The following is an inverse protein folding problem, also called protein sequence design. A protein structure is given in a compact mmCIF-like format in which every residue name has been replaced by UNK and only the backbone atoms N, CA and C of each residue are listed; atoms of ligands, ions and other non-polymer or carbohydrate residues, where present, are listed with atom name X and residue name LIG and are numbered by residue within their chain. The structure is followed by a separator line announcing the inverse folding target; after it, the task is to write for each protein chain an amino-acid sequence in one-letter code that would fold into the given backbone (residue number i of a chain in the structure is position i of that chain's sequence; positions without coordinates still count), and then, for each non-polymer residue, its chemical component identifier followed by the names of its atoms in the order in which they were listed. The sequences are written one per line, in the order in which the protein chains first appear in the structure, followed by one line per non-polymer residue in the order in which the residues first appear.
data_IF_680772403675
#
_entry.id   IF_680772403675
#
_cell.length_a   1.000
_cell.length_b   1.000
_cell.length_c   1.000
_cell.angle_alpha   90.00
_cell.angle_beta   90.00
_cell.angle_gamma   90.00
#
_symmetry.space_group_name_H-M   'P 1'
#
loop_
_entity.id
_entity.type
_entity.pdbx_description
1 polymer ?
#
# COMPACT_ATOMS: atom_id res chain seq x y z
N UNK A 1 -11.20 -1.65 -8.13
CA UNK A 1 -10.36 -0.65 -8.81
C UNK A 1 -8.85 -1.17 -8.15
N UNK A 2 -8.35 -1.37 -9.24
CA UNK A 2 -6.97 -1.05 -8.61
C UNK A 2 -5.40 -0.20 -8.86
N UNK A 3 -5.33 0.21 -7.64
CA UNK A 3 -4.81 1.30 -7.60
C UNK A 3 -3.39 1.20 -8.08
N UNK A 4 -2.69 1.60 -8.60
CA UNK A 4 -1.22 1.57 -9.27
C UNK A 4 -0.43 2.89 -9.31
N UNK A 5 1.29 2.77 -8.57
CA UNK A 5 1.83 4.02 -8.45
C UNK A 5 2.62 3.26 -9.25
N UNK A 6 3.53 4.49 -9.79
CA UNK A 6 5.04 4.44 -10.86
C UNK A 6 5.56 3.72 -9.94
N UNK A 7 7.12 3.92 -11.02
CA UNK A 7 7.89 2.80 -10.31
C UNK A 7 8.87 4.12 -9.51
N UNK A 8 9.24 5.60 -9.68
CA UNK A 8 9.41 6.30 -9.41
C UNK A 8 8.20 6.43 -7.37
N UNK A 9 7.41 6.97 -7.65
CA UNK A 9 6.41 6.88 -7.00
C UNK A 9 6.70 5.94 -5.28
N UNK A 10 7.12 4.70 -6.17
CA UNK A 10 7.15 3.35 -5.31
C UNK A 10 8.84 4.02 -4.43
N UNK A 11 9.86 4.21 -5.74
CA UNK A 11 10.98 4.70 -4.84
C UNK A 11 10.98 5.50 -3.68
N UNK A 12 9.94 6.85 -4.43
CA UNK A 12 9.59 8.01 -3.35
C UNK A 12 9.07 7.41 -1.91
N UNK A 13 8.39 6.41 -1.76
CA UNK A 13 7.67 6.10 -0.46
C UNK A 13 8.96 4.96 0.12
N UNK A 14 9.68 4.28 -0.55
CA UNK A 14 10.98 3.81 -0.18
C UNK A 14 11.59 4.74 0.81
N UNK A 15 12.33 5.63 0.03
CA UNK A 15 13.00 6.60 0.73
C UNK A 15 12.57 8.04 1.45
N UNK A 16 11.39 8.34 1.86
CA UNK A 16 11.15 9.23 2.73
C UNK A 16 10.12 8.88 4.04
N UNK A 17 10.44 7.64 4.51
CA UNK A 17 10.37 7.23 5.72
C UNK A 17 8.73 7.40 6.45
N UNK A 18 8.16 8.53 5.96
CA UNK A 18 7.01 8.82 6.79
C UNK A 18 5.55 7.69 6.82
N UNK A 19 5.77 6.26 6.09
CA UNK A 19 5.03 5.09 6.60
C UNK A 19 4.96 5.31 8.06
N UNK A 20 3.38 4.78 8.60
CA UNK A 20 2.81 4.19 9.72
C UNK A 20 3.70 2.67 8.67
N UNK A 21 3.78 1.68 10.21
CA UNK A 21 4.05 0.53 10.12
C UNK A 21 2.93 -0.20 9.27
N UNK A 22 1.61 0.28 9.58
CA UNK A 22 0.49 -1.17 8.89
C UNK A 22 0.41 0.02 7.39
N UNK A 23 0.87 1.14 7.50
CA UNK A 23 1.07 1.23 5.52
C UNK A 23 2.03 0.95 5.06
N UNK A 24 3.49 0.38 5.74
CA UNK A 24 4.65 -0.04 5.41
C UNK A 24 4.24 -1.43 4.58
N UNK A 25 3.56 -2.20 5.85
CA UNK A 25 3.26 -3.64 5.37
C UNK A 25 2.17 -3.78 4.19
N UNK A 26 1.19 -2.91 4.22
CA UNK A 26 0.27 -2.91 2.93
C UNK A 26 1.05 -2.33 1.57
N UNK A 27 2.00 -1.44 1.75
CA UNK A 27 2.72 -1.26 0.54
C UNK A 27 4.06 -2.75 -0.02
N UNK A 28 4.10 -3.42 1.31
CA UNK A 28 5.12 -4.32 0.72
C UNK A 28 4.54 -5.32 0.22
N UNK A 29 3.50 -6.09 1.00
CA UNK A 29 2.37 -7.06 0.54
C UNK A 29 1.88 -6.39 -0.90
N UNK A 30 1.39 -5.26 -1.12
CA UNK A 30 0.81 -5.34 -2.23
C UNK A 30 1.89 -4.79 -3.79
N UNK A 31 2.37 -3.90 -3.07
CA UNK A 31 3.63 -3.61 -4.52
C UNK A 31 4.63 -4.40 -4.86
N UNK A 32 5.38 -4.97 -3.89
CA UNK A 32 6.35 -5.42 -3.82
C UNK A 32 6.31 -6.90 -3.77
N UNK A 33 5.41 -7.89 -3.13
CA UNK A 33 5.36 -9.19 -3.54
C UNK A 33 3.77 -9.38 -4.12
N UNK A 34 3.23 -8.50 -4.83
CA UNK A 34 2.61 -8.94 -5.85
C UNK A 34 1.01 -8.89 -5.06
N UNK A 35 0.41 -8.90 -3.99
CA UNK A 35 -0.59 -9.44 -3.57
C UNK A 35 -1.66 -8.90 -3.38
N UNK A 36 -3.02 -9.25 -3.87
CA UNK A 36 -4.41 -9.22 -4.41
C UNK A 36 -5.01 -8.70 -2.56
N UNK A 37 -6.06 -7.48 -3.04
CA UNK A 37 -6.34 -6.51 -1.71
C UNK A 37 -7.19 -7.53 -0.97
N UNK A 38 -7.59 -8.71 -1.32
CA UNK A 38 -8.30 -10.00 -0.68
C UNK A 38 -7.08 -10.69 0.73
N UNK A 39 -5.97 -10.51 -0.31
CA UNK A 39 -4.87 -11.21 0.06
C UNK A 39 -4.03 -10.83 1.51
N UNK A 40 -4.25 -9.34 1.22
CA UNK A 40 -3.36 -8.33 1.99
C UNK A 40 -4.33 -8.35 3.17
N UNK A 41 -5.61 -8.23 3.05
CA UNK A 41 -6.88 -7.72 4.08
C UNK A 41 -6.39 -8.93 5.45
N UNK A 42 -6.64 -10.44 4.79
CA UNK A 42 -6.57 -11.40 5.02
C UNK A 42 -5.39 -11.57 6.45
N UNK A 43 -4.55 -11.49 5.97
CA UNK A 43 -2.97 -11.42 6.05
C UNK A 43 -2.92 -10.25 7.38
N UNK A 44 -3.39 -9.21 7.44
CA UNK A 44 -3.19 -7.75 8.43
C UNK A 44 -4.53 -8.45 8.86
N UNK A 45 -5.44 -9.20 9.02
CA UNK A 45 -6.61 -8.94 9.90
C UNK A 45 -7.40 -7.95 9.92
N UNK A 46 -7.45 -7.89 8.36
CA UNK A 46 -8.63 -6.27 8.03
C UNK A 46 -9.62 -6.63 7.43
N UNK A 47 -10.50 -5.61 7.16
CA UNK A 47 -11.64 -5.98 5.65
C UNK A 47 -10.39 -5.17 4.50
N UNK A 48 -11.22 -5.31 2.98
CA UNK A 48 -10.81 -5.01 1.85
C UNK A 48 -10.76 -3.37 1.99
N UNK A 49 -12.36 -2.99 2.47
CA UNK A 49 -12.43 -1.46 2.83
C UNK A 49 -11.07 -0.55 2.99
N UNK A 50 -10.61 -0.79 4.62
CA UNK A 50 -9.50 -0.71 4.94
C UNK A 50 -8.20 -0.77 3.90
N UNK A 51 -7.45 -1.77 3.74
CA UNK A 51 -6.42 -1.99 2.74
C UNK A 51 -6.60 -0.99 1.24
N UNK A 52 -8.29 -0.64 0.78
CA UNK A 52 -8.33 0.02 -0.20
C UNK A 52 -7.80 1.76 -0.19
N UNK A 53 -8.50 1.69 1.31
CA UNK A 53 -8.46 3.32 2.25
C UNK A 53 -6.71 3.14 2.17
N UNK A 54 -6.49 2.38 2.42
CA UNK A 54 -4.57 2.75 2.90
C UNK A 54 -3.75 2.93 1.89
N UNK A 55 -4.31 2.20 0.31
CA UNK A 55 -3.71 2.27 -0.76
C UNK A 55 -3.89 3.79 -1.33
N UNK A 56 -5.41 3.94 -0.79
CA UNK A 56 -5.33 5.73 -1.14
C UNK A 56 -4.18 6.58 -1.01
N UNK A 57 -4.50 6.25 0.51
CA UNK A 57 -3.63 7.27 1.13
C UNK A 57 -2.15 7.45 0.95
N UNK A 58 -1.69 6.03 0.78
CA UNK A 58 -0.52 5.87 -0.16
C UNK A 58 -0.59 6.83 -1.51
N UNK A 59 -1.35 7.05 -2.09
CA UNK A 59 -1.25 7.45 -3.22
C UNK A 59 -1.12 8.54 -3.51
N UNK A 60 -1.75 9.78 -2.07
CA UNK A 60 -2.38 10.79 -1.72
C UNK A 60 -0.66 11.57 -1.40
N UNK A 61 -0.03 10.90 -0.68
CA UNK A 61 1.06 11.18 -0.26
C UNK A 61 2.36 11.05 -1.48
N UNK A 62 2.29 10.28 -2.23
CA UNK A 62 3.39 10.24 -3.36
C UNK A 62 2.78 11.36 -4.77
N UNK A 63 1.48 11.40 -4.61
CA UNK A 63 1.09 12.95 -5.58
C UNK A 63 1.99 13.94 -5.34
#
# INVERSE_FOLDING_TARGET
MKIFLTQEQKERIDQDGWLTDMQRTVFELYYRRGWTIEDVAAEIGRDRRTVSRILRQLREKVK
#
